data_IF_198002949495
#
_entry.id   IF_198002949495
#
_cell.length_a   1.000
_cell.length_b   1.000
_cell.length_c   1.000
_cell.angle_alpha   90.00
_cell.angle_beta   90.00
_cell.angle_gamma   90.00
#
_symmetry.space_group_name_H-M   'P 1'
#
loop_
_entity.id
_entity.type
_entity.pdbx_description
1 polymer ?
#
# COMPACT_ATOMS: atom_id res chain seq x y z
N UNK A 1 1.95 -8.16 6.95
CA UNK A 1 1.94 -7.85 5.80
C UNK A 1 3.21 -7.61 4.88
N UNK A 2 3.11 -7.94 3.60
CA UNK A 2 4.40 -8.18 2.86
C UNK A 2 4.46 -7.00 2.28
N UNK A 3 5.44 -6.28 2.67
CA UNK A 3 6.16 -4.95 2.09
C UNK A 3 6.58 -4.89 0.62
N UNK A 4 7.05 -5.66 0.53
CA UNK A 4 8.09 -5.87 -0.97
C UNK A 4 7.08 -5.89 -1.91
N UNK A 5 6.04 -7.12 -1.66
CA UNK A 5 5.14 -7.12 -2.60
C UNK A 5 4.12 -6.13 -2.89
N UNK A 6 3.60 -5.09 -1.91
CA UNK A 6 3.13 -3.98 -2.06
C UNK A 6 3.89 -3.49 -2.79
N UNK A 7 5.29 -2.93 -2.58
CA UNK A 7 5.98 -1.69 -3.18
C UNK A 7 5.87 -2.40 -5.07
N UNK A 8 6.44 -3.76 -4.91
CA UNK A 8 6.15 -3.93 -6.10
C UNK A 8 5.08 -4.30 -7.03
N UNK A 9 4.13 -4.56 -6.73
CA UNK A 9 2.80 -4.14 -7.09
C UNK A 9 2.68 -2.24 -7.34
N UNK A 10 2.79 -1.54 -6.90
CA UNK A 10 3.21 -0.17 -6.95
C UNK A 10 3.75 -0.04 -7.86
N UNK A 11 5.39 -0.56 -7.81
CA UNK A 11 5.71 -0.14 -9.38
C UNK A 11 5.43 -0.34 -10.71
N UNK A 12 4.73 -1.72 -10.25
CA UNK A 12 4.25 -2.14 -11.57
C UNK A 12 3.10 -1.36 -12.30
N UNK A 13 2.38 -0.86 -11.43
CA UNK A 13 1.66 -0.13 -11.92
C UNK A 13 1.29 1.86 -11.88
N UNK A 14 2.49 1.65 -12.04
CA UNK A 14 3.63 3.14 -12.05
C UNK A 14 3.09 4.13 -11.07
N UNK A 15 2.74 3.89 -9.89
CA UNK A 15 1.97 4.65 -9.05
C UNK A 15 3.08 4.86 -7.93
N UNK A 16 3.66 6.29 -8.04
CA UNK A 16 4.51 7.26 -6.82
C UNK A 16 3.75 7.01 -5.44
N UNK A 17 4.86 6.62 -4.28
CA UNK A 17 4.11 6.76 -2.98
C UNK A 17 4.51 8.28 -2.65
N UNK A 18 4.25 9.32 -3.18
CA UNK A 18 3.43 10.77 -3.10
C UNK A 18 2.38 10.34 -3.53
N UNK A 19 1.90 9.87 -4.35
CA UNK A 19 0.49 10.22 -4.92
C UNK A 19 -0.60 8.90 -4.25
N UNK A 20 0.48 7.71 -3.67
CA UNK A 20 -0.36 6.94 -2.71
C UNK A 20 -0.75 7.99 -1.72
N UNK A 21 0.45 8.59 -0.96
CA UNK A 21 -0.18 9.34 0.38
C UNK A 21 -1.10 10.21 -0.07
N UNK A 22 -1.07 11.34 -1.23
CA UNK A 22 -2.54 11.84 -1.92
C UNK A 22 -3.21 11.19 -1.63
N UNK A 23 -3.49 10.26 -2.59
CA UNK A 23 -4.78 9.26 -2.35
C UNK A 23 -5.52 8.69 -0.78
N UNK A 24 -4.36 8.53 0.26
CA UNK A 24 -4.94 8.07 1.46
C UNK A 24 -5.05 9.26 2.26
N UNK A 25 -4.98 10.59 1.58
CA UNK A 25 -5.03 11.80 2.60
C UNK A 25 -4.04 11.93 3.55
N UNK A 26 -2.43 11.48 3.12
CA UNK A 26 -1.63 12.07 4.05
C UNK A 26 -1.04 13.11 3.86
N UNK A 27 -0.32 13.64 4.30
CA UNK A 27 0.09 15.09 4.37
C UNK A 27 1.60 15.33 3.65
N UNK A 28 2.50 13.54 4.11
CA UNK A 28 3.97 13.47 3.13
C UNK A 28 3.92 12.07 2.58
N UNK A 29 4.40 12.38 1.86
CA UNK A 29 4.87 10.74 1.31
C UNK A 29 5.91 9.63 2.32
N UNK A 30 6.47 10.52 3.29
CA UNK A 30 7.10 9.62 4.10
C UNK A 30 5.89 8.83 4.85
N UNK A 31 4.76 9.22 4.72
CA UNK A 31 3.69 8.06 5.70
C UNK A 31 3.17 6.77 5.09
N UNK A 32 3.47 7.16 3.95
CA UNK A 32 3.31 5.94 3.07
C UNK A 32 4.28 5.12 3.01
N UNK A 33 5.57 5.72 2.93
CA UNK A 33 7.39 4.88 2.69
C UNK A 33 7.33 4.32 4.16
N UNK A 34 6.77 5.04 5.42
CA UNK A 34 6.90 3.76 6.38
C UNK A 34 6.12 2.75 6.70
N UNK A 35 4.56 2.92 5.51
CA UNK A 35 3.93 1.93 5.50
C UNK A 35 4.84 0.93 4.91
N UNK A 36 5.30 1.05 3.77
CA UNK A 36 6.26 -0.20 2.86
C UNK A 36 7.66 -0.19 3.52
N UNK A 37 7.96 0.17 4.78
CA UNK A 37 8.93 -0.02 5.78
C UNK A 37 8.38 -0.87 7.03
N UNK A 38 7.22 -1.40 7.33
CA UNK A 38 6.60 -1.72 8.60
C UNK A 38 6.75 -0.98 9.65
N UNK A 39 6.95 0.16 9.71
CA UNK A 39 7.39 1.40 10.77
C UNK A 39 6.06 1.84 10.93
N UNK A 40 4.97 1.65 10.55
CA UNK A 40 3.36 2.28 10.45
C UNK A 40 2.41 0.86 10.59
N UNK A 41 1.60 1.07 11.53
CA UNK A 41 0.33 -0.23 11.07
C UNK A 41 -0.65 0.51 10.27
N UNK A 42 -1.04 -0.59 9.26
CA UNK A 42 -1.49 -0.19 8.67
C UNK A 42 -3.01 -0.64 9.13
N UNK A 43 -4.47 -0.04 9.19
CA UNK A 43 -5.49 0.04 9.58
C UNK A 43 -6.16 -0.77 8.12
N UNK A 44 -7.44 -1.78 8.35
CA UNK A 44 -8.08 -2.15 7.44
C UNK A 44 -8.62 -1.58 6.14
N UNK A 45 -9.06 -0.36 6.53
CA UNK A 45 -9.67 0.84 5.63
C UNK A 45 -8.63 1.16 5.01
N UNK A 46 -7.48 1.72 5.40
CA UNK A 46 -5.74 1.86 4.78
C UNK A 46 -5.72 1.17 3.71
N UNK A 47 -5.42 -0.02 4.00
CA UNK A 47 -5.44 -1.46 3.31
C UNK A 47 -6.44 -1.69 1.95
N UNK A 48 -7.56 -1.02 2.21
CA UNK A 48 -8.91 -1.23 1.37
C UNK A 48 -8.75 -0.21 0.33
N UNK A 49 -8.00 0.89 0.68
CA UNK A 49 -7.86 1.56 -0.12
C UNK A 49 -6.87 1.82 -0.75
N UNK A 50 -5.57 1.56 -0.27
CA UNK A 50 -4.54 1.04 -1.00
C UNK A 50 -5.18 0.32 -2.16
N UNK A 51 -5.68 -1.14 -1.53
CA UNK A 51 -5.86 -1.70 -2.81
C UNK A 51 -6.76 -1.53 -4.03
N UNK A 52 -7.77 -0.56 -3.45
CA UNK A 52 -8.43 0.15 -4.69
C UNK A 52 -7.67 1.04 -5.41
N UNK A 53 -7.02 1.95 -5.06
CA UNK A 53 -5.98 2.48 -5.60
C UNK A 53 -4.90 1.70 -6.73
N UNK A 54 -4.20 0.78 -6.19
CA UNK A 54 -3.82 -0.63 -6.79
C UNK A 54 -4.45 -0.76 -7.95
N UNK A 55 -5.75 -1.09 -7.99
CA UNK A 55 -6.39 -1.95 -8.50
C UNK A 55 -6.69 -3.42 -8.22
N UNK A 56 -6.23 -3.90 -6.90
CA UNK A 56 -5.50 -5.17 -6.73
C UNK A 56 -6.69 -6.19 -6.81
N UNK A 57 -6.26 -7.29 -7.36
CA UNK A 57 -7.21 -8.50 -6.91
C UNK A 57 -7.18 -9.28 -5.51
N UNK A 58 -8.57 -9.81 -5.27
CA UNK A 58 -8.16 -10.81 -4.35
C UNK A 58 -6.94 -11.53 -3.78
N UNK A 59 -5.96 -12.13 -4.95
CA UNK A 59 -5.26 -13.26 -4.52
C UNK A 59 -3.99 -11.85 -4.19
N UNK A 60 -3.96 -10.73 -4.60
CA UNK A 60 -3.01 -9.62 -4.48
C UNK A 60 -3.16 -9.08 -2.71
N UNK A 61 -4.57 -8.56 -2.88
CA UNK A 61 -4.59 -8.42 -1.13
C UNK A 61 -4.12 -9.35 -0.15
N UNK A 62 -4.37 -10.52 -0.61
CA UNK A 62 -4.57 -11.68 0.26
C UNK A 62 -2.92 -12.17 0.67
N UNK A 63 -1.82 -11.59 -0.21
CA UNK A 63 -0.57 -12.03 -0.30
C UNK A 63 -0.06 -11.13 0.33
N UNK A 64 -0.68 -9.74 -0.12
CA UNK A 64 0.30 -8.24 0.90
C UNK A 64 -0.45 -8.19 2.20
N UNK A 65 -1.95 -8.19 2.15
CA UNK A 65 -2.14 -7.70 3.85
C UNK A 65 -2.18 -8.92 4.44
N UNK A 66 -2.75 -10.26 4.04
CA UNK A 66 -2.98 -11.21 5.05
C UNK A 66 -1.55 -12.32 4.52
N UNK A 67 -0.67 -12.01 4.75
CA UNK A 67 0.29 -13.15 4.40
C UNK A 67 0.12 -14.51 5.45
N UNK A 68 0.30 -15.66 5.28
CA UNK A 68 0.33 -16.96 5.87
C UNK A 68 1.82 -17.09 6.53
#
# INVERSE_FOLDING_TARGET
MNHELLRDIRVEKGVTQEEMAKCLGYKSKSTYCNIELGVTKVSTDVANKIAARLGMNTKQKISVFLPE
#
